data_IF_870276312573
#
_entry.id   IF_870276312573
#
_cell.length_a   1.000
_cell.length_b   1.000
_cell.length_c   1.000
_cell.angle_alpha   90.00
_cell.angle_beta   90.00
_cell.angle_gamma   90.00
#
_symmetry.space_group_name_H-M   'P 1'
#
loop_
_entity.id
_entity.type
_entity.pdbx_description
1 polymer ?
#
# COMPACT_ATOMS: atom_id res chain seq x y z
N UNK A 1 35.46 -47.69 -33.40
CA UNK A 1 34.23 -48.57 -32.36
C UNK A 1 34.51 -46.78 -31.58
N UNK A 2 34.39 -45.74 -31.74
CA UNK A 2 34.70 -44.92 -30.44
C UNK A 2 33.93 -43.91 -30.74
N UNK A 3 33.54 -43.54 -32.22
CA UNK A 3 32.62 -42.31 -32.17
C UNK A 3 31.12 -42.15 -32.04
N UNK A 4 30.56 -43.27 -31.48
CA UNK A 4 29.13 -43.20 -30.88
C UNK A 4 28.95 -43.40 -29.54
N UNK A 5 29.85 -42.90 -28.55
CA UNK A 5 30.11 -42.87 -27.27
C UNK A 5 30.35 -41.17 -26.83
N UNK A 6 30.54 -40.61 -27.81
CA UNK A 6 30.51 -39.19 -28.03
C UNK A 6 29.48 -38.16 -28.22
N UNK A 7 28.91 -38.53 -29.08
CA UNK A 7 27.44 -37.86 -29.36
C UNK A 7 26.48 -38.45 -28.36
N UNK A 8 26.03 -39.34 -27.37
CA UNK A 8 25.43 -39.72 -26.48
C UNK A 8 25.62 -38.14 -25.33
N UNK A 9 26.74 -38.10 -24.99
CA UNK A 9 27.11 -37.02 -23.70
C UNK A 9 26.76 -35.77 -23.98
N UNK A 10 27.45 -35.33 -25.42
CA UNK A 10 26.94 -33.99 -26.28
C UNK A 10 25.29 -33.98 -26.06
N UNK A 11 24.22 -34.59 -26.12
CA UNK A 11 23.02 -34.37 -25.66
C UNK A 11 22.39 -33.99 -24.78
N UNK A 12 23.29 -34.88 -23.66
CA UNK A 12 22.66 -34.99 -22.50
C UNK A 12 22.57 -33.30 -21.72
N UNK A 13 24.27 -32.76 -22.19
CA UNK A 13 24.58 -31.31 -21.43
C UNK A 13 23.46 -30.09 -22.06
N UNK A 14 22.67 -30.45 -23.05
CA UNK A 14 21.92 -29.34 -23.51
C UNK A 14 20.44 -28.80 -23.32
N UNK A 15 20.41 -30.34 -22.42
CA UNK A 15 19.27 -30.62 -21.61
C UNK A 15 18.90 -29.84 -20.13
N UNK A 16 19.87 -28.99 -19.56
CA UNK A 16 20.07 -28.44 -18.17
C UNK A 16 20.06 -27.29 -18.32
N UNK A 17 20.09 -26.44 -19.37
CA UNK A 17 20.01 -24.74 -19.59
C UNK A 17 18.46 -24.53 -19.82
N UNK A 18 17.40 -25.01 -19.64
CA UNK A 18 16.56 -24.04 -19.37
C UNK A 18 16.07 -24.05 -18.08
N UNK A 19 16.90 -23.01 -17.67
CA UNK A 19 16.38 -22.59 -16.01
C UNK A 19 15.49 -21.45 -16.69
N UNK A 20 14.03 -21.83 -16.57
CA UNK A 20 12.86 -21.16 -16.97
C UNK A 20 12.80 -19.71 -16.31
N UNK A 21 13.16 -19.18 -16.78
CA UNK A 21 12.62 -17.24 -16.82
C UNK A 21 11.09 -17.03 -16.16
N UNK A 22 10.37 -18.02 -16.20
CA UNK A 22 9.00 -18.16 -15.81
C UNK A 22 8.58 -17.40 -14.57
N UNK A 23 9.30 -17.83 -13.84
CA UNK A 23 9.07 -16.94 -12.49
C UNK A 23 8.98 -15.69 -12.34
N UNK A 24 9.41 -14.64 -12.97
CA UNK A 24 9.65 -13.28 -12.39
C UNK A 24 8.60 -12.29 -13.45
N UNK A 25 7.19 -13.14 -13.62
CA UNK A 25 6.06 -12.67 -13.66
C UNK A 25 5.02 -12.71 -12.95
N UNK A 26 4.21 -11.72 -12.59
CA UNK A 26 2.69 -12.23 -11.61
C UNK A 26 1.90 -13.01 -13.26
N UNK A 27 1.61 -14.37 -12.38
CA UNK A 27 0.73 -15.29 -12.98
C UNK A 27 -0.65 -14.70 -12.56
N UNK A 28 -1.52 -14.88 -13.76
CA UNK A 28 -3.12 -14.69 -13.10
C UNK A 28 -3.52 -14.91 -12.05
N UNK A 29 -2.89 -15.93 -11.65
CA UNK A 29 -3.59 -16.39 -9.99
C UNK A 29 -3.17 -15.36 -8.55
N UNK A 30 -1.02 -15.26 -8.77
CA UNK A 30 -0.63 -14.40 -8.24
C UNK A 30 -1.36 -12.93 -8.37
N UNK A 31 -1.50 -12.50 -9.64
CA UNK A 31 -2.33 -11.40 -9.71
C UNK A 31 -3.55 -11.42 -8.64
N UNK A 32 -4.42 -11.81 -8.80
CA UNK A 32 -5.58 -11.74 -7.90
C UNK A 32 -5.19 -12.04 -6.80
N UNK A 33 -4.27 -12.87 -6.23
CA UNK A 33 -3.74 -12.79 -5.24
C UNK A 33 -3.09 -11.37 -4.38
N UNK A 34 -2.43 -10.42 -5.27
CA UNK A 34 -1.47 -9.29 -4.53
C UNK A 34 -2.89 -8.39 -4.69
N UNK A 35 -3.44 -8.31 -5.48
CA UNK A 35 -4.80 -7.21 -5.90
C UNK A 35 -5.70 -7.88 -4.49
N UNK A 36 -5.99 -9.18 -4.13
CA UNK A 36 -6.54 -8.97 -3.00
C UNK A 36 -5.86 -8.13 -1.39
N UNK A 37 -4.86 -8.70 -1.39
CA UNK A 37 -4.08 -8.59 -0.50
C UNK A 37 -3.53 -7.09 -0.52
N UNK A 38 -3.13 -6.13 -2.02
CA UNK A 38 -3.53 -4.53 -1.72
C UNK A 38 -4.79 -4.07 -1.19
N UNK A 39 -5.88 -4.57 -1.73
CA UNK A 39 -7.60 -4.01 -1.36
C UNK A 39 -7.33 -4.37 0.78
N UNK A 40 -6.84 -5.15 1.01
CA UNK A 40 -7.04 -5.70 2.74
C UNK A 40 -5.99 -4.43 3.15
N UNK A 41 -5.05 -4.46 2.71
CA UNK A 41 -3.55 -3.38 3.75
C UNK A 41 -4.51 -2.02 3.27
N UNK A 42 -4.71 -1.39 1.86
CA UNK A 42 -5.67 -0.60 2.22
C UNK A 42 -7.39 -0.05 3.33
N UNK A 43 -7.84 -1.50 2.99
CA UNK A 43 -8.68 -1.15 4.28
C UNK A 43 -8.15 -1.17 5.99
N UNK A 44 -7.22 -2.00 6.13
CA UNK A 44 -6.48 -1.74 7.37
C UNK A 44 -6.02 -0.27 7.56
N UNK A 45 -5.34 -0.20 6.64
CA UNK A 45 -5.05 1.32 6.44
C UNK A 45 -6.29 2.89 6.83
N UNK A 46 -7.47 2.51 6.34
CA UNK A 46 -8.63 3.02 6.64
C UNK A 46 -8.91 2.81 8.27
N UNK A 47 -8.81 1.69 8.89
CA UNK A 47 -9.08 1.01 10.26
C UNK A 47 -8.32 2.02 11.19
N UNK A 48 -7.18 1.69 10.63
CA UNK A 48 -5.83 2.54 11.32
C UNK A 48 -6.03 4.00 11.26
N UNK A 49 -6.18 4.49 10.55
CA UNK A 49 -6.75 6.23 10.57
C UNK A 49 -7.94 6.52 11.18
N UNK A 50 -8.97 5.72 11.10
CA UNK A 50 -10.07 5.61 12.31
C UNK A 50 -9.72 6.14 13.47
N UNK A 51 -8.74 4.84 14.25
CA UNK A 51 -8.61 4.57 15.44
C UNK A 51 -7.69 6.23 15.77
N UNK A 52 -6.56 5.97 15.16
CA UNK A 52 -6.10 7.25 15.54
C UNK A 52 -6.54 8.79 15.58
N UNK A 53 -7.41 8.88 14.57
CA UNK A 53 -8.44 10.02 14.46
C UNK A 53 -9.48 10.36 15.80
N UNK A 54 -9.56 8.97 16.51
CA UNK A 54 -10.46 8.98 17.33
C UNK A 54 -10.10 9.67 18.78
N UNK A 55 -10.63 10.49 19.30
CA UNK A 55 -10.28 11.70 20.71
C UNK A 55 -10.34 10.58 21.80
N UNK A 56 -11.36 9.53 21.56
CA UNK A 56 -11.27 8.78 23.25
C UNK A 56 -10.27 7.37 22.85
N UNK A 57 -9.51 7.22 21.99
CA UNK A 57 -8.66 6.64 21.56
C UNK A 57 -7.14 6.60 22.25
N UNK A 58 -6.74 5.93 23.39
CA UNK A 58 -5.66 6.67 24.40
C UNK A 58 -4.53 6.59 23.86
N UNK A 59 -3.71 7.62 23.77
CA UNK A 59 -2.01 7.66 23.26
C UNK A 59 -1.31 6.65 22.86
N UNK A 60 -0.99 5.89 24.19
CA UNK A 60 -0.38 4.66 24.40
C UNK A 60 -0.62 4.07 22.77
N UNK A 61 -2.88 3.98 22.74
CA UNK A 61 -3.06 2.97 21.57
C UNK A 61 -2.77 3.54 20.62
N UNK A 62 -3.02 4.83 20.16
CA UNK A 62 -2.85 5.38 19.04
C UNK A 62 -1.02 5.29 18.48
N UNK A 63 -0.08 5.63 19.39
CA UNK A 63 1.12 5.68 18.81
C UNK A 63 1.55 4.32 18.35
N UNK A 64 1.06 3.07 19.42
CA UNK A 64 1.17 1.60 19.19
C UNK A 64 0.30 1.55 17.66
N UNK A 65 -0.46 1.92 16.68
CA UNK A 65 -1.41 2.17 15.51
C UNK A 65 -0.69 2.90 14.51
N UNK A 66 0.06 3.57 15.11
CA UNK A 66 0.98 4.64 14.35
C UNK A 66 1.93 3.79 13.87
N UNK A 67 2.79 2.89 14.43
CA UNK A 67 3.89 1.81 14.00
C UNK A 67 3.23 1.14 12.99
N UNK A 68 2.32 0.37 13.70
CA UNK A 68 1.73 -0.53 12.75
C UNK A 68 1.31 0.19 11.08
N UNK A 69 1.08 1.20 11.50
CA UNK A 69 0.43 1.92 9.89
C UNK A 69 1.63 2.14 8.99
N UNK A 70 2.58 2.27 9.46
CA UNK A 70 3.85 2.60 8.96
C UNK A 70 4.84 1.08 8.16
N UNK A 71 4.38 0.28 8.62
CA UNK A 71 4.44 -1.31 8.21
C UNK A 71 3.75 -1.64 6.88
N UNK A 72 2.79 -0.66 6.80
CA UNK A 72 2.22 -1.21 5.23
C UNK A 72 2.73 -0.13 3.98
N UNK A 73 3.62 1.25 4.58
CA UNK A 73 3.80 1.84 3.73
C UNK A 73 5.14 1.31 3.41
N UNK A 74 6.02 1.98 2.14
CA UNK A 74 7.21 1.96 1.05
C UNK A 74 7.82 3.32 2.17
N UNK A 75 8.70 3.40 2.29
CA UNK A 75 9.66 4.72 2.84
C UNK A 75 9.85 5.65 1.95
N UNK A 76 9.55 6.51 2.75
CA UNK A 76 9.66 8.02 2.41
C UNK A 76 8.02 8.39 1.61
N UNK A 77 7.14 7.60 1.26
CA UNK A 77 6.14 7.63 1.38
C UNK A 77 4.80 8.91 2.15
N UNK A 78 4.33 9.61 1.22
CA UNK A 78 3.67 10.80 1.73
C UNK A 78 2.24 10.93 1.59
N UNK A 79 1.86 11.63 2.64
CA UNK A 79 0.13 11.86 3.09
C UNK A 79 0.09 13.55 2.25
N UNK A 80 -0.95 12.64 1.20
CA UNK A 80 -1.94 14.67 0.81
C UNK A 80 -2.92 15.08 1.55
N UNK A 81 -2.68 16.63 2.37
CA UNK A 81 -4.23 16.49 2.90
C UNK A 81 -4.54 18.07 2.32
N UNK A 82 -5.87 18.33 2.11
CA UNK A 82 -6.48 19.09 1.49
C UNK A 82 -7.78 19.69 2.53
N UNK A 83 -8.47 20.35 2.23
CA UNK A 83 -9.61 21.46 2.99
C UNK A 83 -10.16 21.79 2.42
N UNK A 84 -11.99 22.15 2.61
CA UNK A 84 -12.54 23.00 2.20
C UNK A 84 -11.97 24.51 1.83
N UNK A 85 -11.66 24.76 2.92
CA UNK A 85 -10.53 26.30 2.78
C UNK A 85 -9.55 26.43 2.84
N UNK A 86 -8.97 25.76 1.38
CA UNK A 86 -7.19 25.71 1.24
C UNK A 86 -7.08 25.03 0.26
N UNK A 87 -7.31 26.42 -0.94
CA UNK A 87 -6.80 25.94 -2.01
C UNK A 87 -5.38 25.00 -2.65
N UNK A 88 -4.71 25.28 -1.90
CA UNK A 88 -3.26 24.39 -1.62
C UNK A 88 -3.32 22.86 -1.07
N UNK A 89 -3.05 21.91 -1.86
CA UNK A 89 -2.41 20.21 -1.27
C UNK A 89 -1.60 20.41 -0.24
N UNK A 90 -1.51 20.19 1.04
CA UNK A 90 -0.28 19.93 1.65
C UNK A 90 0.12 17.96 1.45
N UNK A 91 1.74 17.92 1.43
CA UNK A 91 2.01 16.53 1.39
C UNK A 91 3.14 16.52 3.09
N UNK A 92 2.77 15.13 3.36
CA UNK A 92 3.49 15.36 4.73
C UNK A 92 4.18 13.85 4.94
N UNK A 93 5.06 13.74 5.46
CA UNK A 93 5.79 11.99 5.65
C UNK A 93 4.60 11.46 6.06
N UNK A 94 4.14 10.00 5.92
CA UNK A 94 3.70 9.34 6.62
C UNK A 94 3.34 9.65 8.30
N UNK A 95 4.33 9.24 8.70
CA UNK A 95 4.66 9.53 10.13
C UNK A 95 3.92 10.76 11.03
N UNK A 96 4.44 11.52 10.01
CA UNK A 96 3.78 13.01 10.36
C UNK A 96 2.55 13.20 10.44
N UNK A 97 1.53 12.91 9.42
CA UNK A 97 0.16 13.09 9.21
C UNK A 97 -0.67 12.14 10.10
N UNK A 98 0.04 11.25 10.80
CA UNK A 98 -0.60 10.38 11.44
C UNK A 98 -0.33 10.98 13.12
N UNK A 99 0.66 10.78 13.20
CA UNK A 99 0.81 12.32 14.29
C UNK A 99 -0.02 13.80 14.53
N UNK A 100 -0.37 13.88 13.70
CA UNK A 100 -0.98 15.44 13.76
C UNK A 100 -2.75 15.28 13.54
N UNK A 101 -2.82 13.95 13.17
CA UNK A 101 -4.04 13.39 12.96
C UNK A 101 -4.96 13.02 14.25
N UNK A 102 -3.73 12.80 14.87
CA UNK A 102 -4.11 12.42 16.79
C UNK A 102 -4.02 13.35 17.26
N UNK A 103 -3.32 14.85 16.91
CA UNK A 103 -3.28 16.12 17.47
C UNK A 103 -4.44 16.94 17.24
N UNK A 104 -5.58 16.80 16.11
CA UNK A 104 -6.55 17.27 15.48
C UNK A 104 -7.21 17.97 16.67
N UNK A 105 -7.03 19.62 16.62
CA UNK A 105 -8.34 20.52 17.75
C UNK A 105 -9.89 20.03 17.60
N UNK A 106 -10.08 18.76 17.87
CA UNK A 106 -11.73 18.63 17.62
C UNK A 106 -12.05 17.73 18.85
N UNK A 107 -12.89 17.84 19.85
CA UNK A 107 -13.59 17.24 20.12
C UNK A 107 -14.00 15.64 19.95
N UNK A 108 -14.62 15.43 18.76
CA UNK A 108 -14.81 14.27 18.07
C UNK A 108 -14.32 14.43 17.03
N UNK A 109 -14.22 13.52 16.34
CA UNK A 109 -13.65 13.14 14.46
C UNK A 109 -13.68 12.04 14.25
N UNK A 110 -14.56 11.51 13.03
CA UNK A 110 -14.61 10.28 12.57
C UNK A 110 -14.04 10.50 11.21
N UNK A 111 -13.74 9.41 10.85
CA UNK A 111 -12.59 9.39 9.29
C UNK A 111 -13.34 7.83 8.76
N UNK A 112 -13.74 8.35 8.11
CA UNK A 112 -14.57 6.89 7.17
C UNK A 112 -13.84 6.80 5.66
N UNK A 113 -13.67 5.52 4.89
CA UNK A 113 -13.39 5.19 3.76
C UNK A 113 -14.56 4.85 2.97
N UNK A 114 -14.58 5.00 1.47
CA UNK A 114 -15.62 4.37 1.05
C UNK A 114 -14.88 4.20 -0.56
N UNK A 115 -16.17 3.25 -1.32
CA UNK A 115 -15.76 3.04 -2.85
C UNK A 115 -14.36 2.97 -3.15
N UNK A 116 -13.48 1.99 -2.31
CA UNK A 116 -12.49 1.64 -2.42
C UNK A 116 -12.16 0.62 -3.60
N UNK A 117 -11.62 1.24 -4.84
CA UNK A 117 -11.67 0.78 -6.09
C UNK A 117 -10.08 0.98 -6.77
N UNK A 118 -9.52 0.01 -7.55
CA UNK A 118 -9.00 -0.44 -8.32
C UNK A 118 -8.76 0.69 -9.13
N UNK A 119 -7.92 1.26 -9.67
CA UNK A 119 -8.04 2.77 -11.67
C UNK A 119 -7.02 2.10 -12.49
N UNK A 120 -6.02 1.82 -12.13
CA UNK A 120 -5.14 1.25 -12.96
C UNK A 120 -4.40 -0.40 -12.90
N UNK A 121 -4.71 -1.06 -13.89
CA UNK A 121 -3.72 -2.69 -13.49
C UNK A 121 -2.36 -2.60 -12.77
N UNK A 122 -1.86 -3.39 -12.18
CA UNK A 122 -0.59 -3.70 -12.16
C UNK A 122 0.37 -3.37 -13.55
N UNK A 123 1.33 -2.37 -13.71
CA UNK A 123 2.11 -2.38 -14.75
C UNK A 123 3.32 -2.94 -14.11
N UNK A 124 3.91 -3.28 -14.86
CA UNK A 124 5.37 -4.13 -14.51
C UNK A 124 6.53 -2.75 -15.11
N UNK A 125 7.37 -2.27 -14.04
CA UNK A 125 8.14 -1.35 -13.98
C UNK A 125 9.67 -1.53 -14.78
N UNK A 126 10.69 -1.38 -14.79
CA UNK A 126 11.81 -1.47 -15.26
C UNK A 126 12.56 -2.17 -13.95
N UNK A 127 12.46 -2.29 -13.01
CA UNK A 127 12.93 -2.52 -11.33
C UNK A 127 12.61 -3.53 -11.14
N UNK A 128 11.57 -4.36 -12.31
CA UNK A 128 10.75 -5.61 -11.85
C UNK A 128 9.80 -5.60 -10.83
N UNK A 129 9.82 -4.01 -9.98
CA UNK A 129 8.31 -3.97 -9.67
C UNK A 129 7.43 -3.89 -10.34
N UNK A 130 6.24 -3.88 -9.54
CA UNK A 130 4.92 -3.87 -10.49
C UNK A 130 3.96 -2.84 -9.58
N UNK A 131 3.88 -1.91 -10.27
CA UNK A 131 2.87 -0.55 -9.95
C UNK A 131 1.53 -0.42 -9.97
N UNK A 132 0.67 0.05 -9.31
CA UNK A 132 -0.74 0.19 -9.65
C UNK A 132 -1.24 1.33 -8.55
N UNK A 133 -2.55 1.76 -8.98
CA UNK A 133 -3.37 2.88 -8.45
C UNK A 133 -4.89 2.62 -7.78
N UNK A 134 -4.93 2.37 -6.41
CA UNK A 134 -6.44 2.48 -5.80
C UNK A 134 -6.69 3.72 -5.35
N UNK A 135 -7.94 4.12 -5.63
CA UNK A 135 -9.08 5.24 -5.30
C UNK A 135 -9.75 5.25 -4.28
N UNK A 136 -9.74 6.05 -3.06
CA UNK A 136 -10.45 5.82 -2.32
C UNK A 136 -11.47 7.31 -2.71
N UNK A 137 -12.84 7.14 -0.83
CA UNK A 137 -13.26 8.60 -0.94
C UNK A 137 -13.23 8.71 0.49
N UNK A 138 -12.71 9.69 1.09
CA UNK A 138 -12.32 9.70 2.78
C UNK A 138 -13.45 10.97 3.25
N UNK A 139 -14.00 10.68 3.75
CA UNK A 139 -15.52 11.66 4.55
C UNK A 139 -14.66 12.10 6.03
N UNK A 140 -14.20 13.33 5.86
CA UNK A 140 -13.84 13.66 7.70
C UNK A 140 -14.62 14.54 8.09
N UNK A 141 -15.26 13.83 9.71
CA UNK A 141 -15.98 14.68 10.24
C UNK A 141 -15.35 15.20 11.41
N UNK A 142 -15.18 16.45 11.96
CA UNK A 142 -14.94 17.12 12.85
C UNK A 142 -15.76 17.80 13.60
N UNK A 143 -15.92 17.87 15.17
CA UNK A 143 -16.82 18.48 15.96
C UNK A 143 -16.42 19.57 16.94
N UNK A 144 -16.02 20.69 17.06
CA UNK A 144 -15.24 21.53 17.99
C UNK A 144 -15.70 21.59 19.33
N UNK A 145 -15.27 22.01 20.34
CA UNK A 145 -15.87 22.01 21.43
C UNK A 145 -16.99 22.69 21.88
N UNK A 146 -17.07 23.66 21.02
CA UNK A 146 -18.24 24.74 21.10
C UNK A 146 -19.17 24.32 20.03
N UNK A 147 -19.35 23.14 19.48
CA UNK A 147 -20.27 22.32 18.92
C UNK A 147 -20.16 22.42 17.27
N UNK A 148 -19.14 23.48 16.65
CA UNK A 148 -18.91 23.37 15.54
C UNK A 148 -19.05 22.13 14.48
N UNK A 149 -19.15 22.30 13.56
CA UNK A 149 -19.17 21.01 12.70
C UNK A 149 -18.50 21.37 11.51
N UNK A 150 -17.41 20.54 10.91
CA UNK A 150 -16.63 20.24 9.80
C UNK A 150 -17.14 18.87 8.97
N UNK A 151 -17.29 19.37 7.57
CA UNK A 151 -17.49 18.02 6.79
C UNK A 151 -16.65 18.20 5.68
N UNK A 152 -15.95 17.39 5.17
CA UNK A 152 -15.58 17.36 4.01
C UNK A 152 -15.56 15.81 3.00
N UNK A 153 -15.22 15.37 1.87
CA UNK A 153 -15.01 14.24 0.93
C UNK A 153 -14.04 14.67 0.22
N UNK A 154 -13.22 13.95 0.80
CA UNK A 154 -11.75 14.17 -0.28
C UNK A 154 -11.47 13.13 -1.03
N UNK A 155 -11.85 12.72 -2.72
CA UNK A 155 -10.71 11.68 -3.34
C UNK A 155 -9.61 11.34 -3.19
N UNK A 156 -8.94 10.34 -3.21
CA UNK A 156 -7.68 10.03 -3.10
C UNK A 156 -7.14 9.30 -3.46
N UNK A 157 -5.81 9.14 -4.46
CA UNK A 157 -5.34 7.84 -4.71
C UNK A 157 -4.22 7.71 -4.44
N UNK A 158 -3.99 6.03 -4.07
CA UNK A 158 -3.29 5.57 -3.81
C UNK A 158 -2.41 4.63 -4.11
N UNK A 159 -0.80 4.99 -4.10
CA UNK A 159 0.18 3.93 -5.00
C UNK A 159 0.14 2.92 -4.60
N UNK A 160 0.20 2.25 -5.20
CA UNK A 160 0.54 0.66 -4.75
C UNK A 160 1.74 -0.15 -5.55
N UNK A 161 2.48 -0.54 -4.66
CA UNK A 161 4.32 -0.93 -4.89
C UNK A 161 3.89 -2.68 -4.91
N UNK A 162 4.29 -3.72 -5.82
CA UNK A 162 4.53 -5.34 -5.52
C UNK A 162 5.52 -5.41 -5.91
N UNK A 163 6.55 -6.30 -4.94
CA UNK A 163 7.80 -6.45 -5.41
C UNK A 163 8.12 -8.12 -4.60
N UNK A 164 8.96 -8.00 -4.98
CA UNK A 164 9.71 -9.68 -4.84
C UNK A 164 10.79 -10.32 -4.23
N UNK A 165 10.33 -10.50 -2.72
CA UNK A 165 11.02 -10.14 -1.45
C UNK A 165 11.50 -12.18 -1.58
N UNK A 166 12.48 -11.70 -0.59
CA UNK A 166 12.73 -13.87 -0.14
C UNK A 166 12.99 -13.22 1.38
N UNK A 167 12.68 -14.74 1.68
CA UNK A 167 13.04 -15.10 3.13
C UNK A 167 13.45 -16.27 3.45
N UNK A 168 13.98 -16.91 4.72
CA UNK A 168 14.58 -18.73 4.49
C UNK A 168 13.25 -18.74 5.69
N UNK A 169 13.39 -20.20 5.56
CA UNK A 169 12.50 -21.07 6.22
C UNK A 169 13.64 -22.05 6.74
N UNK A 170 14.17 -22.42 7.44
CA UNK A 170 14.81 -23.48 7.57
C UNK A 170 16.31 -23.93 6.53
N UNK A 171 16.58 -22.71 6.27
CA UNK A 171 17.51 -22.66 5.61
C UNK A 171 17.51 -22.23 4.38
N UNK A 172 16.01 -22.80 3.61
CA UNK A 172 15.27 -22.88 2.16
C UNK A 172 15.22 -21.50 1.69
N UNK A 173 15.70 -20.53 0.70
CA UNK A 173 14.94 -19.53 0.39
C UNK A 173 13.72 -19.76 -0.46
N UNK A 174 12.78 -18.70 0.13
CA UNK A 174 11.50 -18.92 -0.42
C UNK A 174 11.45 -17.04 -1.16
N UNK A 175 10.55 -17.61 -2.32
CA UNK A 175 10.55 -15.78 -2.82
C UNK A 175 8.93 -15.78 -2.45
N UNK A 176 8.36 -14.46 -1.71
CA UNK A 176 7.09 -14.03 -2.36
C UNK A 176 7.16 -12.88 -2.10
N UNK A 177 5.90 -12.90 -2.89
CA UNK A 177 5.53 -10.95 -3.38
C UNK A 177 5.07 -10.36 -2.17
N UNK A 178 5.11 -9.59 -2.08
CA UNK A 178 5.15 -7.97 -0.57
C UNK A 178 4.23 -6.93 -1.33
N UNK A 179 3.29 -6.33 -0.78
CA UNK A 179 2.60 -5.38 -1.63
C UNK A 179 2.78 -3.89 -0.13
N UNK A 180 2.95 -3.02 -0.43
CA UNK A 180 3.34 -2.34 0.31
C UNK A 180 2.81 -0.57 -0.38
N UNK A 181 1.89 0.44 0.45
CA UNK A 181 1.15 1.59 -0.23
C UNK A 181 2.55 2.79 -0.56
N UNK A 182 2.34 3.45 -1.27
CA UNK A 182 2.95 4.77 -1.39
C UNK A 182 2.40 5.91 -1.40
N UNK A 183 2.74 7.06 -2.12
CA UNK A 183 2.09 8.19 -1.74
C UNK A 183 0.46 8.28 -1.88
N UNK A 184 0.30 8.74 -1.17
CA UNK A 184 -1.41 8.84 -1.03
C UNK A 184 -1.47 10.82 -1.51
N UNK A 185 -2.40 10.90 -2.50
CA UNK A 185 -2.23 11.93 -3.33
C UNK A 185 -3.79 12.15 -3.39
N UNK A 186 -3.83 13.63 -3.11
CA UNK A 186 -5.61 14.19 -3.04
C UNK A 186 -6.04 14.03 -5.13
N UNK A 187 -6.75 14.09 -5.34
CA UNK A 187 -7.46 14.60 -6.38
C UNK A 187 -8.60 15.51 -6.72
N UNK A 188 -9.46 15.51 -5.38
CA UNK A 188 -10.65 16.35 -4.97
C UNK A 188 -10.60 16.32 -3.98
N UNK A 189 -11.22 17.77 -3.79
CA UNK A 189 -11.96 17.76 -2.52
C UNK A 189 -13.28 18.52 -2.28
N UNK A 190 -14.43 17.94 -1.97
CA UNK A 190 -15.63 18.57 -2.00
C UNK A 190 -16.65 18.60 -0.58
N UNK A 191 -17.58 19.14 -0.53
CA UNK A 191 -18.71 19.07 0.80
C UNK A 191 -19.34 17.93 0.81
#
# INVERSE_FOLDING_TARGET
MNLLKYSLIVLFSTLLLNKTNAQDNLSPERKAAVDSLAMEKVRDLSKYISIIGDKETEWSEANRVIERTLELFMDGSQMGVSSLHRKKVNYYPIKEYLQRLMRLNYQKVNITWFNIQYVSDLVKQPDGRYVGVITIYQKFEGTTKEGLKYVDVTKKDITIYVERKQTQIDGIPIGFWDVLLGDIRVTETTK
#
